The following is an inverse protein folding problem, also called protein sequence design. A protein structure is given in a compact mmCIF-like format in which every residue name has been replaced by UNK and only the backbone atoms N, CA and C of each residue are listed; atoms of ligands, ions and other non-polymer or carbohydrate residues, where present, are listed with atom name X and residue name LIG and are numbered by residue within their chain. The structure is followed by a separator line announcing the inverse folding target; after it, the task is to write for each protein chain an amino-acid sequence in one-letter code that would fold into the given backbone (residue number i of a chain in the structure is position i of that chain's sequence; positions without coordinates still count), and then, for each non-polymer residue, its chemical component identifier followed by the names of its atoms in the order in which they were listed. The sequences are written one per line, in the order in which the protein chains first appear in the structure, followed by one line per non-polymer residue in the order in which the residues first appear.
data_IF_586063230299
#
_entry.id   IF_586063230299
#
_cell.length_a   1.000
_cell.length_b   1.000
_cell.length_c   1.000
_cell.angle_alpha   90.00
_cell.angle_beta   90.00
_cell.angle_gamma   90.00
#
_symmetry.space_group_name_H-M   'P 1'
#
loop_
_entity.id
_entity.type
_entity.pdbx_description
1 polymer ?
#
# COMPACT_ATOMS: atom_id res chain seq x y z
N UNK A 1 -1.70 -9.30 19.58
CA UNK A 1 -0.16 -8.59 20.22
C UNK A 1 -0.81 -7.37 20.46
N UNK A 2 -1.20 -6.38 21.32
CA UNK A 2 -1.40 -4.91 21.13
C UNK A 2 -0.52 -3.82 20.84
N UNK A 3 -0.64 -3.05 20.00
CA UNK A 3 -0.25 -1.55 20.60
C UNK A 3 0.91 -1.13 20.83
N UNK A 4 1.92 -1.66 19.26
CA UNK A 4 2.79 -0.42 19.56
C UNK A 4 3.35 0.12 17.93
N UNK A 5 2.96 1.23 18.33
CA UNK A 5 2.65 2.48 16.74
C UNK A 5 1.36 3.11 16.31
N UNK A 6 0.27 2.34 16.81
CA UNK A 6 -1.37 2.66 16.13
C UNK A 6 -1.50 4.03 17.36
N UNK A 7 -0.82 4.72 17.66
CA UNK A 7 -1.16 6.06 18.47
C UNK A 7 -0.57 6.99 17.88
N UNK A 8 -0.14 7.10 16.64
CA UNK A 8 0.49 7.93 15.97
C UNK A 8 -0.13 8.07 14.41
N UNK A 9 -1.19 7.34 14.06
CA UNK A 9 -2.19 7.19 13.15
C UNK A 9 -2.09 8.53 12.83
N UNK A 10 -1.80 9.19 11.86
CA UNK A 10 -2.25 10.20 10.97
C UNK A 10 -3.65 9.90 9.81
N UNK A 11 -4.63 10.49 9.96
CA UNK A 11 -5.72 10.13 9.11
C UNK A 11 -6.05 11.11 8.37
N UNK A 12 -6.02 10.60 7.14
CA UNK A 12 -7.17 11.91 6.24
C UNK A 12 -8.21 10.65 5.57
N UNK A 13 -9.44 11.59 5.76
CA UNK A 13 -10.48 10.70 6.40
C UNK A 13 -10.83 9.73 6.98
N UNK A 14 -10.85 8.14 6.45
CA UNK A 14 -10.68 6.85 7.56
C UNK A 14 -9.71 6.30 6.99
N UNK A 15 -8.73 6.97 5.84
CA UNK A 15 -7.19 6.13 5.39
C UNK A 15 -6.20 6.56 6.43
N UNK A 16 -6.01 5.31 6.94
CA UNK A 16 -4.47 5.88 7.47
C UNK A 16 -3.01 5.96 6.94
N UNK A 17 -2.55 6.99 6.73
CA UNK A 17 -1.04 7.31 7.10
C UNK A 17 -0.40 6.73 8.00
N UNK A 18 0.16 5.36 6.96
CA UNK A 18 0.95 4.47 7.56
C UNK A 18 3.04 4.66 7.24
N UNK A 19 3.63 4.52 7.80
CA UNK A 19 5.30 4.82 7.35
C UNK A 19 5.52 3.59 6.71
N UNK A 20 6.14 3.76 5.79
CA UNK A 20 7.06 2.79 4.60
C UNK A 20 8.22 2.86 4.80
N UNK A 21 9.17 1.62 4.29
CA UNK A 21 10.35 1.50 3.64
C UNK A 21 10.83 1.70 2.79
N UNK A 22 11.00 2.78 2.49
CA UNK A 22 11.37 3.01 1.13
C UNK A 22 12.69 4.09 0.86
N UNK A 23 12.77 4.19 -0.34
CA UNK A 23 14.31 5.23 -0.57
C UNK A 23 13.59 6.47 -1.15
N UNK A 24 12.16 6.65 -1.36
CA UNK A 24 11.73 7.25 -2.02
C UNK A 24 11.72 8.77 -1.10
N UNK A 25 11.36 10.06 -1.04
CA UNK A 25 10.80 11.52 -0.55
C UNK A 25 8.86 11.41 -0.14
N UNK A 26 8.68 11.26 0.59
CA UNK A 26 6.48 11.01 0.75
C UNK A 26 6.63 11.70 1.83
N UNK A 27 4.62 11.91 2.16
CA UNK A 27 4.60 12.81 3.23
C UNK A 27 4.61 12.34 4.28
N UNK A 28 4.78 10.69 4.58
CA UNK A 28 5.01 9.95 5.65
C UNK A 28 6.06 9.70 6.06
N UNK A 29 6.28 9.30 7.49
CA UNK A 29 7.53 8.84 8.02
C UNK A 29 8.51 7.92 7.68
N UNK A 30 9.75 7.63 7.12
CA UNK A 30 10.07 6.67 6.56
C UNK A 30 10.94 5.78 7.61
N UNK A 31 10.45 4.36 7.61
CA UNK A 31 11.02 2.98 8.39
C UNK A 31 12.50 3.06 7.68
N UNK A 32 13.05 2.49 8.98
CA UNK A 32 14.89 2.28 8.69
C UNK A 32 14.54 1.31 7.72
N UNK A 33 16.11 1.42 7.06
CA UNK A 33 16.22 0.36 6.02
C UNK A 33 17.11 -1.25 6.37
N UNK A 34 16.70 -2.17 5.67
CA UNK A 34 16.91 -3.22 5.74
C UNK A 34 18.58 -3.52 6.26
N UNK A 35 19.50 -4.30 6.83
CA UNK A 35 20.32 -4.56 6.68
C UNK A 35 20.79 -5.10 5.36
N UNK A 36 22.04 -4.73 4.46
CA UNK A 36 22.92 -5.81 3.35
C UNK A 36 22.55 -7.33 3.76
N UNK A 37 22.35 -7.77 2.98
CA UNK A 37 21.92 -9.25 3.17
C UNK A 37 20.91 -9.85 3.49
N UNK A 38 19.87 -9.08 4.04
CA UNK A 38 18.80 -9.05 4.68
C UNK A 38 17.79 -9.96 2.88
N UNK A 39 16.78 -10.88 3.25
CA UNK A 39 15.79 -10.87 1.95
C UNK A 39 14.95 -9.70 2.59
N UNK A 40 14.47 -8.64 1.48
CA UNK A 40 13.19 -8.33 1.33
C UNK A 40 11.87 -8.58 1.20
N UNK A 41 11.62 -10.33 1.23
CA UNK A 41 10.27 -11.24 1.10
C UNK A 41 10.08 -11.99 2.22
N UNK A 42 11.22 -11.94 3.54
CA UNK A 42 10.47 -12.92 4.65
C UNK A 42 10.97 -12.09 5.55
N UNK A 43 10.74 -10.70 6.14
CA UNK A 43 11.08 -9.86 7.56
C UNK A 43 10.35 -10.00 8.89
N UNK A 44 10.90 -10.73 9.63
CA UNK A 44 10.37 -10.69 11.00
C UNK A 44 9.24 -9.41 11.34
N UNK A 45 7.68 -9.99 11.85
CA UNK A 45 6.39 -8.54 12.21
C UNK A 45 7.26 -8.13 13.45
N UNK A 46 8.20 -8.72 13.92
CA UNK A 46 8.69 -7.83 14.91
C UNK A 46 10.13 -7.20 14.49
N UNK A 47 10.20 -7.15 13.73
CA UNK A 47 11.53 -5.92 13.20
C UNK A 47 11.34 -4.19 12.99
N UNK A 48 11.41 -3.58 13.04
CA UNK A 48 11.58 -2.21 13.38
C UNK A 48 11.22 -1.68 11.45
N UNK A 49 11.86 -2.14 11.16
CA UNK A 49 11.61 -1.99 9.13
C UNK A 49 10.34 -2.95 8.25
N UNK A 50 9.84 -3.64 9.32
CA UNK A 50 8.41 -4.23 8.94
C UNK A 50 7.48 -3.07 8.58
N UNK A 51 6.63 -3.33 7.29
CA UNK A 51 6.09 -2.03 6.86
C UNK A 51 4.39 -2.70 6.11
N UNK A 52 3.92 -1.84 5.89
CA UNK A 52 2.53 -2.25 5.72
C UNK A 52 2.35 -2.95 4.27
N UNK A 53 3.20 -2.70 3.67
CA UNK A 53 3.40 -3.65 2.26
C UNK A 53 4.31 -4.82 2.11
N UNK A 54 4.68 -5.41 3.34
CA UNK A 54 4.71 -6.51 3.79
C UNK A 54 3.90 -7.15 3.94
N UNK A 55 3.01 -6.44 5.05
CA UNK A 55 1.49 -6.88 5.57
C UNK A 55 0.59 -7.36 4.69
N UNK A 56 0.78 -6.54 3.23
CA UNK A 56 -0.65 -6.35 2.03
C UNK A 56 0.61 -7.66 1.19
N UNK A 57 1.51 -8.04 1.12
CA UNK A 57 2.22 -8.90 0.06
C UNK A 57 1.77 -10.37 0.98
N UNK A 58 2.04 -10.67 2.42
CA UNK A 58 1.80 -11.94 3.01
C UNK A 58 0.24 -11.87 3.28
N UNK A 59 -0.29 -11.22 3.15
CA UNK A 59 -2.08 -11.15 3.28
C UNK A 59 -2.51 -11.60 1.37
N UNK A 60 -1.88 -10.65 0.37
CA UNK A 60 -2.07 -11.46 -0.63
C UNK A 60 -1.75 -12.86 -0.51
N UNK A 61 -0.82 -13.47 -0.63
CA UNK A 61 -0.27 -14.38 -0.71
C UNK A 61 -0.74 -15.51 -0.17
N UNK A 62 -1.99 -15.20 1.56
CA UNK A 62 -2.20 -15.79 1.93
C UNK A 62 -4.20 -15.88 1.72
N UNK A 63 -4.36 -15.11 1.71
CA UNK A 63 -6.16 -14.60 1.06
C UNK A 63 -6.46 -14.90 -0.35
N UNK A 64 -5.73 -15.69 -1.52
CA UNK A 64 -6.75 -15.54 -3.28
C UNK A 64 -7.81 -16.41 -3.05
N UNK A 65 -8.19 -16.80 -1.56
CA UNK A 65 -9.42 -17.66 -1.39
C UNK A 65 -10.61 -16.66 -0.32
N UNK A 66 -10.37 -15.91 0.05
CA UNK A 66 -11.36 -14.86 0.93
C UNK A 66 -12.17 -13.96 0.57
N UNK A 67 -13.20 -14.01 -0.07
CA UNK A 67 -13.91 -12.92 -0.69
C UNK A 67 -14.71 -11.66 0.40
N UNK A 68 -15.13 -12.03 1.57
CA UNK A 68 -14.98 -11.17 2.49
C UNK A 68 -14.14 -10.79 3.54
N UNK A 69 -13.90 -9.60 3.54
CA UNK A 69 -13.16 -8.97 4.79
C UNK A 69 -13.85 -7.49 4.95
N UNK A 70 -13.95 -8.47 6.61
CA UNK A 70 -14.41 -7.52 7.90
C UNK A 70 -13.43 -6.35 8.07
N UNK A 71 -14.02 -5.33 7.64
CA UNK A 71 -13.38 -3.86 8.35
C UNK A 71 -13.48 -3.87 9.36
N UNK A 72 -12.71 -3.78 10.17
CA UNK A 72 -12.32 -3.64 11.54
C UNK A 72 -11.83 -2.17 12.23
N UNK A 73 -10.75 -1.84 11.66
CA UNK A 73 -10.55 -0.58 12.00
C UNK A 73 -9.64 0.21 10.28
N UNK A 74 -9.31 1.47 10.97
CA UNK A 74 -8.05 2.05 9.38
C UNK A 74 -7.47 1.05 8.93
N UNK A 75 -6.38 0.33 9.46
CA UNK A 75 -5.44 -0.21 8.96
C UNK A 75 -5.92 -1.18 8.09
N UNK A 76 -7.22 -1.79 8.43
CA UNK A 76 -7.64 -2.88 7.50
C UNK A 76 -7.81 -2.70 5.89
N UNK A 77 -8.34 -0.75 5.86
CA UNK A 77 -8.67 0.34 4.41
C UNK A 77 -7.60 -0.04 4.01
N UNK A 78 -6.24 0.40 4.31
CA UNK A 78 -4.99 0.51 3.84
C UNK A 78 -4.91 -0.82 3.38
N UNK A 79 -4.73 -2.13 4.18
CA UNK A 79 -4.95 -3.13 3.90
C UNK A 79 -5.38 -3.86 2.36
N UNK A 80 -6.73 -3.68 2.19
CA UNK A 80 -7.29 -3.74 1.04
C UNK A 80 -6.87 -2.75 0.14
N UNK A 81 -6.65 -1.74 0.34
CA UNK A 81 -6.14 -0.64 -1.05
C UNK A 81 -4.85 -1.27 -1.46
N UNK A 82 -4.03 -2.06 -0.79
CA UNK A 82 -2.49 -2.68 -0.88
C UNK A 82 -3.04 -3.66 -1.73
N UNK A 83 -4.09 -5.01 -1.79
CA UNK A 83 -4.80 -5.53 -1.98
C UNK A 83 -5.36 -5.82 -3.47
N UNK A 84 -5.48 -4.48 -3.60
CA UNK A 84 -6.62 -4.00 -4.73
C UNK A 84 -5.04 -3.18 -6.18
N UNK A 85 -3.95 -2.78 -5.41
CA UNK A 85 -2.95 -2.53 -5.94
C UNK A 85 -2.28 -3.76 -6.73
N UNK A 86 -1.63 -4.57 -5.61
CA UNK A 86 -1.38 -5.53 -6.36
C UNK A 86 -1.66 -6.25 -7.71
N UNK A 87 -3.08 -6.41 -7.10
CA UNK A 87 -4.20 -7.44 -8.17
C UNK A 87 -3.97 -6.30 -9.33
N UNK A 88 -3.88 -5.11 -9.28
CA UNK A 88 -3.52 -4.71 -10.29
C UNK A 88 -2.60 -4.64 -11.02
N UNK A 89 -1.70 -4.38 -10.22
CA UNK A 89 -0.01 -4.81 -10.91
C UNK A 89 0.21 -5.81 -11.40
N UNK A 90 -0.49 -7.05 -10.70
CA UNK A 90 -0.24 -8.36 -11.24
C UNK A 90 -1.41 -8.57 -13.03
N UNK A 91 -2.36 -8.42 -13.09
CA UNK A 91 -2.99 -7.61 -13.91
C UNK A 91 -2.43 -7.30 -15.12
N UNK A 92 -1.55 -6.06 -14.79
CA UNK A 92 -0.65 -5.72 -15.80
C UNK A 92 0.69 -6.69 -16.25
N UNK A 93 1.06 -7.50 -15.31
CA UNK A 93 1.99 -8.59 -15.97
C UNK A 93 1.32 -9.92 -16.58
N UNK A 94 1.94 -10.35 -17.56
CA UNK A 94 1.60 -11.31 -18.56
C UNK A 94 2.31 -12.27 -18.49
N UNK A 95 1.82 -13.70 -18.38
CA UNK A 95 2.64 -15.08 -17.97
C UNK A 95 3.97 -15.02 -19.48
N UNK A 96 3.75 -14.48 -20.18
CA UNK A 96 4.76 -14.83 -21.28
C UNK A 96 5.93 -13.60 -21.31
N UNK A 97 5.71 -12.27 -20.23
CA UNK A 97 6.69 -11.19 -19.99
C UNK A 97 8.25 -11.66 -19.61
N UNK A 98 9.29 -11.15 -20.25
CA UNK A 98 10.15 -10.92 -19.56
C UNK A 98 10.42 -10.12 -18.35
N UNK A 99 11.32 -10.54 -17.31
CA UNK A 99 11.36 -10.10 -15.86
C UNK A 99 11.68 -8.50 -16.35
N UNK A 100 12.18 -7.73 -17.14
CA UNK A 100 12.66 -6.78 -17.36
C UNK A 100 11.04 -5.95 -17.87
N UNK A 101 10.62 -6.49 -18.64
CA UNK A 101 9.37 -5.96 -19.26
C UNK A 101 8.22 -6.30 -18.42
N UNK A 102 8.33 -6.98 -17.03
CA UNK A 102 7.22 -7.46 -16.03
C UNK A 102 7.84 -5.94 -15.09
N UNK A 103 8.62 -5.84 -14.95
CA UNK A 103 9.92 -4.66 -14.14
C UNK A 103 8.61 -2.94 -14.85
N UNK A 104 9.30 -2.78 -15.68
CA UNK A 104 8.70 -1.87 -16.64
C UNK A 104 7.77 -1.59 -16.40
N UNK A 105 6.26 -2.67 -17.00
CA UNK A 105 5.14 -2.31 -16.66
C UNK A 105 4.81 -1.79 -15.25
N UNK A 106 4.79 -2.81 -14.23
CA UNK A 106 5.22 -2.32 -12.95
C UNK A 106 5.37 -1.09 -12.50
N UNK A 107 6.88 -0.33 -13.00
CA UNK A 107 6.96 1.20 -12.75
C UNK A 107 6.16 2.03 -13.29
N UNK A 108 5.47 1.45 -14.41
CA UNK A 108 4.71 2.17 -15.39
C UNK A 108 2.85 2.13 -14.41
N UNK A 109 2.83 1.02 -14.11
CA UNK A 109 1.62 0.70 -12.84
C UNK A 109 1.64 1.43 -12.21
N UNK A 110 2.90 1.79 -11.23
CA UNK A 110 3.30 2.53 -10.35
C UNK A 110 2.95 4.19 -10.17
N UNK A 111 3.03 4.24 -11.74
CA UNK A 111 3.18 6.04 -12.14
C UNK A 111 1.78 6.26 -12.42
N UNK A 112 0.74 5.26 -12.86
CA UNK A 112 -0.86 5.36 -13.43
C UNK A 112 -1.38 6.87 -12.25
N UNK A 113 -2.38 7.19 -12.29
CA UNK A 113 -3.22 7.66 -11.35
C UNK A 113 -4.13 7.10 -10.54
N UNK A 114 -4.12 6.54 -9.67
CA UNK A 114 -4.88 5.77 -8.80
C UNK A 114 -6.12 6.37 -8.31
N UNK A 115 -7.18 6.26 -8.50
CA UNK A 115 -8.73 6.40 -7.91
C UNK A 115 -8.70 6.63 -6.29
N UNK A 116 -8.76 7.49 -5.38
CA UNK A 116 -8.82 7.60 -4.52
C UNK A 116 -10.03 7.34 -3.91
N UNK A 117 -10.91 7.26 -2.53
CA UNK A 117 -12.12 7.27 -1.84
C UNK A 117 -12.71 9.17 -2.43
N UNK A 118 -13.83 8.89 -2.60
CA UNK A 118 -14.93 10.12 -3.40
C UNK A 118 -14.17 9.84 -4.97
N UNK A 119 -13.36 9.65 -5.68
CA UNK A 119 -13.44 9.02 -6.99
C UNK A 119 -14.67 8.45 -7.95
N UNK A 120 -14.82 8.65 -9.04
CA UNK A 120 -16.36 7.67 -9.56
C UNK A 120 -15.96 6.60 -9.75
N UNK A 121 -14.49 6.37 -10.33
CA UNK A 121 -13.57 5.31 -10.63
C UNK A 121 -13.25 4.58 -9.50
N UNK A 122 -13.42 4.75 -8.03
CA UNK A 122 -12.75 3.91 -7.02
C UNK A 122 -14.07 3.12 -6.53
N UNK A 123 -13.29 1.68 -6.95
CA UNK A 123 -14.33 0.77 -6.97
C UNK A 123 -14.81 0.35 -5.22
N UNK A 124 -14.73 0.89 -4.54
CA UNK A 124 -15.27 0.71 -3.00
C UNK A 124 -15.64 2.42 -2.11
N UNK A 125 -16.33 3.05 -2.73
CA UNK A 125 -16.57 4.10 -2.59
C UNK A 125 -17.71 4.11 -1.44
N UNK A 126 -18.24 2.66 -1.27
CA UNK A 126 -19.09 2.45 -0.01
C UNK A 126 -18.74 2.17 1.10
N UNK A 127 -17.31 1.36 1.63
CA UNK A 127 -16.43 1.06 2.21
C UNK A 127 -15.83 2.33 2.67
N UNK A 128 -15.41 3.24 2.12
CA UNK A 128 -13.80 4.51 2.33
C UNK A 128 -14.77 5.52 2.32
N UNK A 129 -14.42 6.61 3.32
CA UNK A 129 -15.04 7.67 3.78
C UNK A 129 -14.03 8.83 2.73
N UNK A 130 -14.64 9.53 1.82
CA UNK A 130 -14.00 10.85 0.88
C UNK A 130 -13.48 11.87 1.87
N UNK A 131 -12.35 12.84 1.44
CA UNK A 131 -11.53 12.92 1.77
C UNK A 131 -12.71 14.81 2.15
N UNK A 132 -12.09 15.34 3.08
CA UNK A 132 -12.92 16.09 4.09
C UNK A 132 -13.31 17.64 2.89
N UNK A 133 -12.10 17.45 2.82
CA UNK A 133 -12.24 19.00 1.62
C UNK A 133 -10.54 18.35 0.64
N UNK A 134 -10.47 19.68 -0.35
CA UNK A 134 -9.16 19.41 -1.28
C UNK A 134 -7.74 18.99 -0.96
N UNK A 135 -7.46 19.65 0.46
CA UNK A 135 -6.31 19.71 0.84
C UNK A 135 -5.48 18.50 1.22
N UNK A 136 -7.02 17.81 1.93
CA UNK A 136 -7.03 16.00 2.45
C UNK A 136 -6.61 15.80 0.98
N UNK A 137 -8.04 15.81 0.01
CA UNK A 137 -7.69 14.96 -1.21
C UNK A 137 -6.19 14.94 -1.47
N UNK A 138 -5.68 16.11 -1.75
CA UNK A 138 -4.33 16.61 -2.40
C UNK A 138 -3.42 15.60 -1.67
N UNK A 139 -3.74 15.36 -0.41
CA UNK A 139 -2.41 15.01 0.68
C UNK A 139 -2.51 13.26 0.50
N UNK A 140 -4.02 12.56 0.36
CA UNK A 140 -4.23 11.40 0.01
C UNK A 140 -3.54 10.97 -1.21
N UNK A 141 -3.36 11.56 -2.23
CA UNK A 141 -2.86 11.64 -3.71
C UNK A 141 -1.73 11.51 -3.45
N UNK A 142 -0.77 12.38 -2.66
CA UNK A 142 0.53 12.52 -2.40
C UNK A 142 1.15 10.68 -1.55
N UNK A 143 0.33 10.68 -1.00
CA UNK A 143 0.26 9.57 0.09
C UNK A 143 0.46 8.16 -0.94
N UNK A 144 -1.15 8.31 -1.63
CA UNK A 144 -0.80 6.85 -2.49
C UNK A 144 0.12 6.85 -3.80
N UNK A 145 0.81 7.95 -3.93
CA UNK A 145 1.98 7.87 -5.04
C UNK A 145 3.07 7.62 -4.42
N UNK A 146 3.06 7.75 -3.48
CA UNK A 146 4.79 7.10 -1.93
C UNK A 146 4.23 6.12 -2.31
N UNK A 147 3.23 5.41 -1.51
CA UNK A 147 2.91 4.08 -1.56
C UNK A 147 3.57 2.99 -3.11
N UNK A 148 2.60 3.66 -3.91
CA UNK A 148 2.84 3.20 -5.15
C UNK A 148 4.87 2.90 -5.40
N UNK A 149 5.42 4.21 -5.21
CA UNK A 149 6.52 4.57 -5.48
C UNK A 149 7.35 3.49 -4.49
N UNK A 150 6.92 3.25 -3.21
CA UNK A 150 7.57 2.47 -2.54
C UNK A 150 7.92 1.17 -2.98
N UNK A 151 6.15 0.81 -3.49
CA UNK A 151 6.29 -0.66 -4.11
C UNK A 151 7.80 -1.28 -5.28
N UNK A 152 8.11 0.08 -5.89
CA UNK A 152 9.49 -0.65 -6.62
C UNK A 152 10.62 -1.27 -6.51
N UNK A 153 10.70 -1.05 -4.80
CA UNK A 153 11.50 -1.57 -3.90
C UNK A 153 11.40 -2.76 -2.95
N UNK A 154 10.82 -3.57 -3.65
CA UNK A 154 9.86 -4.76 -3.33
C UNK A 154 9.64 -6.02 -4.37
#
# INVERSE_FOLDING_TARGET
MPTRNICLLELIGNFPILPLRTRTRGPAYTLPLLPPGSSDLDIDPDSESYDCLDEVLSLYRANTFFRNFEIKGPADRMMIYGILFVSECLGKVKPNMSSREAEKALINASLDHFAIPGDAAFPLNQAFEPPKDRQDAEALRQYVVFLSGAVKFW
#
